data_IF_994600448844
#
_entry.id   IF_994600448844
#
_cell.length_a   1.000
_cell.length_b   1.000
_cell.length_c   1.000
_cell.angle_alpha   90.00
_cell.angle_beta   90.00
_cell.angle_gamma   90.00
#
_symmetry.space_group_name_H-M   'P 1'
#
loop_
_entity.id
_entity.type
_entity.pdbx_description
1 polymer ?
#
# COMPACT_ATOMS: atom_id res chain seq x y z
N UNK A 1 53.96 28.71 -32.24
CA UNK A 1 53.73 29.18 -30.77
C UNK A 1 54.08 27.59 -30.26
N UNK A 2 54.99 27.05 -29.77
CA UNK A 2 55.02 26.15 -28.70
C UNK A 2 54.07 25.78 -27.82
N UNK A 3 53.90 24.79 -27.07
CA UNK A 3 54.65 23.45 -26.37
C UNK A 3 53.74 22.64 -26.03
N UNK A 4 53.56 20.88 -26.17
CA UNK A 4 53.81 20.01 -25.00
C UNK A 4 52.39 19.20 -24.45
N UNK A 5 51.78 18.21 -24.71
CA UNK A 5 51.01 17.40 -23.79
C UNK A 5 51.74 17.40 -22.37
N UNK A 6 51.30 16.86 -21.59
CA UNK A 6 51.07 15.84 -20.53
C UNK A 6 50.49 16.06 -19.13
N UNK A 7 50.39 15.09 -18.34
CA UNK A 7 49.90 14.95 -17.16
C UNK A 7 48.61 14.57 -16.74
N UNK A 8 48.07 13.72 -16.74
CA UNK A 8 46.90 12.90 -15.85
C UNK A 8 47.58 13.19 -14.17
N UNK A 9 47.19 13.90 -13.30
CA UNK A 9 47.04 13.95 -12.19
C UNK A 9 45.03 13.66 -11.29
N UNK A 10 45.74 12.28 -10.52
CA UNK A 10 44.28 12.40 -9.92
C UNK A 10 43.85 13.24 -9.05
N UNK A 11 42.17 13.41 -9.13
CA UNK A 11 41.65 13.89 -7.66
C UNK A 11 41.45 12.62 -6.71
N UNK A 12 42.34 12.60 -5.78
CA UNK A 12 42.00 12.36 -4.48
C UNK A 12 41.02 12.96 -4.23
N UNK A 13 39.89 12.38 -3.92
CA UNK A 13 39.02 12.78 -2.70
C UNK A 13 39.41 12.27 -1.65
N UNK A 14 40.23 13.07 -1.30
CA UNK A 14 40.43 13.03 0.61
C UNK A 14 38.85 12.91 1.17
N UNK A 15 38.84 11.26 1.60
CA UNK A 15 37.77 11.44 2.66
C UNK A 15 37.87 12.51 4.08
N UNK A 16 37.24 13.59 4.12
CA UNK A 16 37.37 13.89 4.91
C UNK A 16 36.39 13.37 6.11
N UNK A 17 37.40 12.96 7.26
CA UNK A 17 36.85 12.12 8.55
C UNK A 17 36.52 13.50 9.27
N UNK A 18 34.57 13.43 9.61
CA UNK A 18 34.30 14.25 10.49
C UNK A 18 34.65 13.66 12.00
N UNK A 19 35.17 14.67 12.13
CA UNK A 19 35.56 13.70 13.62
C UNK A 19 34.14 14.10 14.70
N UNK A 20 34.20 12.84 15.25
CA UNK A 20 33.27 12.98 16.44
C UNK A 20 32.94 13.31 17.44
N UNK A 21 32.13 14.29 17.02
CA UNK A 21 32.27 15.23 18.88
C UNK A 21 31.43 14.43 19.47
N UNK A 22 32.53 13.92 20.67
CA UNK A 22 32.23 13.12 21.76
C UNK A 22 30.94 13.38 22.59
N UNK A 23 29.98 14.35 22.55
CA UNK A 23 29.06 14.89 23.67
C UNK A 23 27.92 15.74 22.71
N UNK A 24 27.46 14.62 21.96
CA UNK A 24 26.16 14.51 21.80
C UNK A 24 25.25 13.88 22.64
N UNK A 25 24.94 14.20 23.31
CA UNK A 25 23.86 13.34 24.34
C UNK A 25 22.94 12.97 23.62
N UNK A 26 22.63 11.74 22.98
CA UNK A 26 21.51 11.32 22.45
C UNK A 26 20.61 11.90 22.95
N UNK A 27 19.41 12.60 22.12
CA UNK A 27 18.22 12.86 23.18
C UNK A 27 17.24 11.40 23.85
N UNK A 28 17.12 11.94 25.18
CA UNK A 28 16.43 10.59 26.01
C UNK A 28 15.61 10.20 24.98
N UNK A 29 15.46 8.79 24.62
CA UNK A 29 14.39 8.56 24.53
C UNK A 29 13.53 8.46 25.27
N UNK A 30 12.24 8.14 24.44
CA UNK A 30 10.76 8.92 24.96
C UNK A 30 10.44 7.61 25.99
N UNK A 31 9.94 7.88 26.87
CA UNK A 31 9.47 6.97 27.65
C UNK A 31 7.80 6.81 27.12
N UNK A 32 7.43 5.47 27.74
CA UNK A 32 6.08 4.42 26.91
C UNK A 32 5.07 5.81 27.31
N UNK A 33 5.00 6.48 28.21
CA UNK A 33 3.82 7.74 28.70
C UNK A 33 3.65 8.44 27.66
N UNK A 34 4.78 9.02 27.19
CA UNK A 34 6.00 9.77 26.25
C UNK A 34 4.79 9.36 24.72
N UNK A 35 5.21 8.28 24.24
CA UNK A 35 5.17 7.77 23.57
C UNK A 35 3.07 7.59 23.08
N UNK A 36 2.66 7.59 24.13
CA UNK A 36 1.30 7.11 24.13
C UNK A 36 0.89 8.40 23.96
N UNK A 37 1.18 9.58 24.72
CA UNK A 37 0.97 11.01 24.00
C UNK A 37 1.12 11.30 22.66
N UNK A 38 2.06 10.96 22.27
CA UNK A 38 2.21 10.88 20.96
C UNK A 38 0.99 10.44 19.66
N UNK A 39 0.69 9.59 20.23
CA UNK A 39 0.24 8.46 19.36
C UNK A 39 -1.67 9.17 19.71
N UNK A 40 -1.62 9.93 20.56
CA UNK A 40 -3.15 10.27 21.06
C UNK A 40 -3.11 11.22 20.22
N UNK A 41 -1.77 12.62 19.87
CA UNK A 41 -1.67 13.67 19.31
C UNK A 41 -2.21 13.23 17.88
N UNK A 42 -1.26 12.36 17.32
CA UNK A 42 -1.77 11.50 15.65
C UNK A 42 -3.11 11.38 16.15
N UNK A 43 -3.37 10.70 16.95
CA UNK A 43 -4.81 10.40 16.59
C UNK A 43 -5.95 11.59 16.21
N UNK A 44 -5.87 12.32 17.29
CA UNK A 44 -6.52 13.65 17.12
C UNK A 44 -6.21 14.51 15.87
N UNK A 45 -5.30 14.75 14.84
CA UNK A 45 -4.99 15.14 14.17
C UNK A 45 -5.36 14.75 12.84
N UNK A 46 -5.09 13.20 13.28
CA UNK A 46 -5.58 12.20 11.92
C UNK A 46 -7.01 12.09 11.56
N UNK A 47 -7.26 12.21 12.79
CA UNK A 47 -9.18 11.82 13.19
C UNK A 47 -10.01 11.67 11.94
N UNK A 48 -10.57 11.25 11.02
CA UNK A 48 -11.78 11.72 10.37
C UNK A 48 -12.89 10.40 10.66
N UNK A 49 -14.20 10.68 10.58
CA UNK A 49 -15.55 9.93 10.87
C UNK A 49 -16.55 10.14 10.18
N UNK A 50 -16.31 10.27 8.48
CA UNK A 50 -17.27 10.48 8.17
C UNK A 50 -18.98 9.47 7.85
N UNK A 51 -17.87 8.16 8.39
CA UNK A 51 -19.18 7.17 8.11
C UNK A 51 -19.76 6.86 9.34
N UNK A 52 -19.55 7.63 10.63
CA UNK A 52 -20.10 7.54 11.93
C UNK A 52 -19.82 5.85 12.38
N UNK A 53 -18.77 5.74 12.55
CA UNK A 53 -18.32 4.80 13.26
C UNK A 53 -18.39 5.37 14.86
N UNK A 54 -19.38 4.00 15.08
CA UNK A 54 -19.38 4.32 17.07
C UNK A 54 -18.73 3.19 17.82
N UNK A 55 -17.70 3.28 18.13
CA UNK A 55 -17.30 1.74 19.59
C UNK A 55 -16.38 2.55 20.19
N UNK A 56 -15.36 1.44 21.31
CA UNK A 56 -14.56 2.31 21.95
C UNK A 56 -13.11 0.96 21.82
N UNK A 57 -12.24 1.68 21.89
CA UNK A 57 -10.48 0.68 21.30
C UNK A 57 -9.89 0.96 22.37
N UNK A 58 -9.35 0.44 23.10
CA UNK A 58 -8.49 0.24 24.36
C UNK A 58 -7.05 -0.30 23.30
N UNK A 59 -6.51 0.96 23.34
CA UNK A 59 -4.63 0.80 23.07
C UNK A 59 -3.76 0.90 24.31
N UNK A 60 -3.40 -0.46 24.38
CA UNK A 60 -2.26 -0.39 25.30
C UNK A 60 -0.67 -0.69 24.82
N UNK A 61 0.08 0.34 25.15
CA UNK A 61 1.73 -0.18 25.46
C UNK A 61 1.82 -1.14 26.58
N UNK A 62 2.43 -2.00 26.08
CA UNK A 62 3.62 -2.63 27.18
C UNK A 62 4.53 -3.03 27.48
N UNK A 63 5.25 -1.91 28.61
CA UNK A 63 6.36 -2.31 28.99
C UNK A 63 7.12 -2.96 30.14
N UNK A 64 7.76 -3.61 29.77
CA UNK A 64 8.44 -4.82 31.10
C UNK A 64 7.07 -5.24 31.81
N UNK A 65 5.48 -5.80 31.36
CA UNK A 65 4.82 -6.01 32.49
C UNK A 65 4.13 -4.81 33.19
N UNK A 66 4.46 -3.85 32.85
CA UNK A 66 3.67 -2.32 33.41
C UNK A 66 2.67 -1.54 31.53
N UNK A 67 1.40 -1.85 32.12
CA UNK A 67 0.22 -1.33 31.06
C UNK A 67 -0.12 -0.18 31.09
N UNK A 68 0.37 0.60 30.14
CA UNK A 68 -0.19 2.00 29.65
C UNK A 68 -1.07 2.20 28.89
N UNK A 69 -2.64 2.10 29.21
CA UNK A 69 -3.62 2.46 28.33
C UNK A 69 -4.30 3.46 27.91
N UNK A 70 -4.65 3.69 26.74
CA UNK A 70 -5.38 4.69 26.43
C UNK A 70 -6.78 4.61 25.49
N UNK A 71 -7.64 4.73 25.79
CA UNK A 71 -9.17 4.42 25.62
C UNK A 71 -9.47 5.97 24.59
N UNK A 72 -10.01 5.34 23.49
CA UNK A 72 -10.44 5.89 22.24
C UNK A 72 -11.52 5.39 21.46
N UNK A 73 -12.53 6.49 22.36
CA UNK A 73 -13.61 6.56 21.95
C UNK A 73 -14.31 7.10 20.89
N UNK A 74 -14.89 6.25 19.93
CA UNK A 74 -14.87 7.32 17.99
C UNK A 74 -16.37 7.34 18.10
N UNK A 75 -16.51 8.36 17.97
CA UNK A 75 -18.10 8.90 17.90
C UNK A 75 -18.19 9.93 16.68
N UNK A 76 -19.28 11.31 16.80
CA UNK A 76 -18.85 12.42 15.76
C UNK A 76 -17.89 12.94 16.12
N UNK A 77 -17.31 12.64 17.71
CA UNK A 77 -15.75 13.63 17.97
C UNK A 77 -15.11 12.58 18.05
N UNK A 78 -14.07 12.81 18.08
CA UNK A 78 -13.08 11.77 18.93
C UNK A 78 -12.24 12.27 20.78
N UNK A 79 -12.94 11.24 21.36
CA UNK A 79 -12.96 11.13 22.52
C UNK A 79 -11.74 10.56 23.51
N UNK A 80 -10.34 10.79 23.82
CA UNK A 80 -9.32 10.18 24.12
C UNK A 80 -9.00 10.54 25.92
N UNK A 81 -8.76 9.03 26.69
CA UNK A 81 -8.49 9.04 27.73
C UNK A 81 -7.35 8.29 28.28
N UNK A 82 -6.54 8.56 28.84
CA UNK A 82 -5.67 7.33 29.63
C UNK A 82 -5.91 6.62 30.82
N UNK A 83 -6.78 5.76 30.43
CA UNK A 83 -7.17 5.00 31.24
C UNK A 83 -7.84 3.74 30.58
N UNK A 84 -7.86 2.41 31.76
CA UNK A 84 -8.24 1.70 30.71
C UNK A 84 -9.86 1.17 30.66
N UNK A 85 -10.55 0.62 30.06
CA UNK A 85 -11.22 0.36 29.95
C UNK A 85 -11.98 -1.19 29.57
N UNK A 86 -12.42 -1.93 30.26
CA UNK A 86 -12.47 -3.19 30.27
C UNK A 86 -13.92 -3.74 29.73
N UNK A 87 -14.41 -2.44 29.59
CA UNK A 87 -15.64 -2.69 28.53
C UNK A 87 -15.63 -2.24 27.07
N UNK A 88 -14.18 -2.23 26.86
CA UNK A 88 -14.23 -1.35 24.96
C UNK A 88 -14.30 -3.20 24.11
N UNK A 89 -14.71 -2.23 22.69
CA UNK A 89 -15.07 -3.47 21.82
C UNK A 89 -14.41 -4.05 21.29
N UNK A 90 -12.72 -2.76 21.21
CA UNK A 90 -11.57 -3.83 20.97
C UNK A 90 -10.36 -3.21 21.64
N UNK A 91 -9.71 -4.52 21.38
CA UNK A 91 -8.16 -3.94 22.02
C UNK A 91 -7.21 -4.26 20.97
N UNK A 92 -6.05 -3.29 21.33
CA UNK A 92 -5.01 -3.35 20.18
C UNK A 92 -3.66 -3.53 21.75
N UNK A 93 -3.31 -4.09 21.41
CA UNK A 93 -2.24 -4.04 22.41
C UNK A 93 -0.39 -4.45 22.23
N UNK A 94 0.45 -3.34 22.42
CA UNK A 94 1.68 -3.47 21.27
C UNK A 94 2.84 -3.75 22.49
N UNK A 95 3.42 -3.80 22.37
CA UNK A 95 5.38 -3.61 23.43
C UNK A 95 5.37 -2.12 22.75
N UNK A 96 6.10 -1.83 23.70
CA UNK A 96 6.69 -0.61 23.83
C UNK A 96 8.10 -0.15 22.30
N UNK A 97 8.92 -1.24 22.28
CA UNK A 97 9.90 -1.04 21.38
C UNK A 97 8.75 -1.06 19.99
N UNK A 98 7.80 -1.66 20.01
CA UNK A 98 6.96 -1.66 18.37
C UNK A 98 6.26 -0.23 18.74
N UNK A 99 5.60 -0.03 19.71
CA UNK A 99 5.21 1.90 19.31
C UNK A 99 6.27 2.83 19.10
N UNK A 100 7.47 2.99 19.23
CA UNK A 100 8.07 3.27 19.07
C UNK A 100 8.92 3.45 17.69
N UNK A 101 8.93 2.16 17.59
CA UNK A 101 9.12 1.14 15.70
C UNK A 101 8.41 2.38 15.04
N UNK A 102 7.18 2.23 15.19
CA UNK A 102 6.07 3.02 14.72
C UNK A 102 5.83 4.47 14.25
N UNK A 103 6.10 5.10 15.28
CA UNK A 103 6.60 6.56 15.70
C UNK A 103 7.93 6.80 14.87
N UNK A 104 8.72 6.62 15.17
CA UNK A 104 9.89 6.27 14.11
C UNK A 104 9.75 6.14 12.75
N UNK A 105 8.99 5.33 11.97
CA UNK A 105 8.50 5.02 10.98
C UNK A 105 7.63 5.72 10.28
N UNK A 106 6.33 6.25 11.21
CA UNK A 106 5.01 6.56 10.91
C UNK A 106 4.36 6.98 8.80
N UNK A 107 5.85 7.53 7.68
CA UNK A 107 5.82 7.94 6.89
C UNK A 107 5.73 6.49 6.04
N UNK A 108 6.41 5.01 6.58
CA UNK A 108 6.25 3.94 5.73
C UNK A 108 6.00 2.72 6.74
N UNK A 109 5.19 3.04 7.71
CA UNK A 109 4.59 2.23 8.26
C UNK A 109 3.68 1.47 7.67
N UNK A 110 3.37 0.02 8.39
CA UNK A 110 2.40 -0.57 7.36
C UNK A 110 2.18 -1.74 8.31
N UNK A 111 0.91 -1.78 9.29
CA UNK A 111 0.76 -2.13 10.69
C UNK A 111 0.29 -4.12 10.18
N UNK A 112 0.46 -3.73 8.54
CA UNK A 112 0.67 -5.56 8.16
C UNK A 112 2.41 -5.99 8.30
N UNK A 113 3.24 -5.18 8.22
CA UNK A 113 4.13 -5.44 8.57
C UNK A 113 4.63 -6.88 9.11
N UNK A 114 5.31 -7.72 9.07
CA UNK A 114 5.79 -8.98 9.57
C UNK A 114 6.84 -8.86 11.34
N UNK A 115 7.32 -7.26 11.38
CA UNK A 115 7.88 -6.85 12.87
C UNK A 115 7.11 -6.35 13.71
N UNK A 116 6.14 -5.62 12.84
CA UNK A 116 4.74 -4.86 13.55
C UNK A 116 3.98 -6.16 13.97
N UNK A 117 2.91 -6.41 12.96
CA UNK A 117 1.84 -8.00 13.20
C UNK A 117 2.59 -8.71 14.17
N UNK A 118 3.62 -9.30 14.05
CA UNK A 118 3.94 -10.18 14.84
C UNK A 118 4.20 -9.68 16.04
N UNK A 119 4.50 -8.47 16.61
CA UNK A 119 4.55 -8.31 17.74
C UNK A 119 3.42 -7.50 18.77
N UNK A 120 2.55 -7.46 18.03
CA UNK A 120 0.83 -6.73 18.16
C UNK A 120 -0.52 -8.30 18.44
N UNK A 121 -1.13 -7.73 19.49
CA UNK A 121 -2.18 -8.25 19.52
C UNK A 121 -3.47 -7.70 19.66
N UNK A 122 -4.36 -8.31 18.76
CA UNK A 122 -5.74 -7.41 18.22
C UNK A 122 -6.57 -8.52 19.04
N UNK A 123 -7.58 -7.91 19.56
CA UNK A 123 -8.86 -8.57 20.05
C UNK A 123 -9.93 -7.54 19.81
N UNK A 124 -11.12 -8.22 19.70
CA UNK A 124 -12.53 -7.93 19.64
C UNK A 124 -12.64 -7.13 17.92
N UNK A 125 -13.43 -6.06 17.85
CA UNK A 125 -14.04 -5.81 16.44
C UNK A 125 -12.62 -4.78 15.81
N UNK A 126 -12.17 -5.79 15.17
CA UNK A 126 -11.23 -5.19 14.33
C UNK A 126 -11.12 -3.93 13.04
N UNK A 127 -12.67 -3.84 12.75
CA UNK A 127 -12.96 -2.87 11.52
C UNK A 127 -12.54 -1.33 12.63
N UNK A 128 -13.19 -1.84 14.21
CA UNK A 128 -12.49 -0.04 14.74
C UNK A 128 -10.86 -0.23 15.26
N UNK A 129 -10.35 -1.25 15.36
CA UNK A 129 -8.83 -1.37 15.42
C UNK A 129 -8.37 -0.46 14.16
N UNK A 130 -8.39 -0.97 12.86
CA UNK A 130 -8.58 -0.61 11.95
C UNK A 130 -8.45 1.04 11.48
N UNK A 131 -9.31 1.59 11.69
CA UNK A 131 -10.02 3.20 11.48
C UNK A 131 -9.17 3.82 12.87
N UNK A 132 -8.86 2.99 13.64
CA UNK A 132 -7.29 3.81 14.99
C UNK A 132 -6.36 3.43 14.08
N UNK A 133 -5.78 2.42 13.31
CA UNK A 133 -4.55 2.38 13.08
C UNK A 133 -4.39 3.03 11.74
N UNK A 134 -5.35 3.57 10.90
CA UNK A 134 -5.59 4.03 9.98
C UNK A 134 -5.43 5.79 10.25
N UNK A 135 -5.66 6.22 11.29
CA UNK A 135 -5.55 7.77 12.10
C UNK A 135 -4.47 7.95 12.18
N UNK A 136 -3.76 6.73 12.49
CA UNK A 136 -2.38 7.22 12.66
C UNK A 136 -0.91 7.60 11.62
N UNK A 137 -1.70 7.74 10.63
CA UNK A 137 -0.27 7.42 9.88
C UNK A 137 -0.41 8.87 9.51
N UNK A 138 0.98 9.26 8.48
CA UNK A 138 1.59 10.54 8.33
C UNK A 138 2.40 10.20 7.10
N UNK A 139 2.15 11.33 6.27
CA UNK A 139 2.83 10.81 4.73
C UNK A 139 4.34 11.58 4.82
N UNK A 140 5.02 11.39 4.22
CA UNK A 140 6.45 11.92 3.69
C UNK A 140 5.79 13.11 3.23
N UNK A 141 7.09 14.37 3.71
CA UNK A 141 6.76 15.48 2.04
C UNK A 141 7.06 15.36 0.74
N UNK A 142 8.03 14.25 0.83
CA UNK A 142 8.11 13.64 -0.66
C UNK A 142 6.90 12.92 -1.41
N UNK A 143 6.17 12.32 -0.17
CA UNK A 143 4.52 12.10 -1.18
C UNK A 143 3.82 12.92 -0.94
N UNK A 144 3.35 14.41 -0.49
CA UNK A 144 2.93 15.09 -0.10
C UNK A 144 3.28 15.96 -1.50
N UNK A 145 4.32 15.68 -1.90
CA UNK A 145 4.57 17.10 -2.62
C UNK A 145 4.21 16.82 -4.37
N UNK A 146 4.74 15.13 -4.02
CA UNK A 146 4.14 14.63 -5.26
C UNK A 146 2.88 14.01 -5.37
N UNK A 147 1.69 14.20 -4.66
CA UNK A 147 0.12 14.33 -4.96
C UNK A 147 -0.57 15.61 -5.29
N UNK A 148 0.13 16.16 -4.29
CA UNK A 148 -0.03 17.74 -4.70
C UNK A 148 0.42 18.57 -6.36
N UNK A 149 1.58 18.12 -6.69
CA UNK A 149 1.56 18.37 -7.79
C UNK A 149 1.23 17.48 -9.28
N UNK A 150 0.56 16.21 -8.70
CA UNK A 150 -0.35 15.23 -9.66
C UNK A 150 -1.21 15.79 -9.85
N UNK A 151 -2.45 16.27 -8.40
CA UNK A 151 -3.59 17.11 -8.33
C UNK A 151 -3.39 18.26 -8.80
N UNK A 152 -2.51 19.86 -9.01
CA UNK A 152 -2.59 20.77 -9.53
C UNK A 152 -1.78 20.63 -10.76
N UNK A 153 -1.49 19.63 -11.80
CA UNK A 153 -1.08 20.01 -12.95
C UNK A 153 -2.56 19.56 -13.82
N UNK A 154 -2.25 20.58 -15.16
CA UNK A 154 -3.51 20.39 -16.29
C UNK A 154 -2.73 19.66 -17.11
N UNK A 155 -2.95 18.26 -17.39
CA UNK A 155 -2.64 17.59 -18.37
C UNK A 155 -3.43 17.08 -19.22
N UNK A 156 -3.45 16.76 -20.52
CA UNK A 156 -4.62 16.57 -22.00
C UNK A 156 -4.85 15.42 -21.22
N UNK A 157 -4.06 14.21 -20.65
CA UNK A 157 -4.22 12.92 -19.83
C UNK A 157 -5.69 12.57 -19.40
N UNK A 158 -5.79 13.74 -18.56
CA UNK A 158 -6.79 14.10 -17.71
C UNK A 158 -8.03 14.03 -17.99
N UNK A 159 -8.31 13.79 -19.64
CA UNK A 159 -9.87 14.26 -19.87
C UNK A 159 -10.12 12.96 -21.13
N UNK A 160 -8.73 11.83 -20.71
CA UNK A 160 -8.94 10.71 -21.40
C UNK A 160 -10.16 9.78 -20.98
N UNK A 161 -11.06 8.94 -21.72
CA UNK A 161 -11.73 8.39 -21.88
C UNK A 161 -12.16 6.97 -21.75
N UNK A 162 -10.70 6.60 -22.13
CA UNK A 162 -10.28 5.16 -22.39
C UNK A 162 -8.33 5.09 -22.08
N UNK A 163 -8.44 4.08 -21.67
CA UNK A 163 -6.85 3.88 -21.47
C UNK A 163 -6.47 3.22 -22.53
N UNK A 164 -5.35 3.58 -23.42
CA UNK A 164 -4.91 2.95 -25.15
C UNK A 164 -3.89 2.02 -24.34
N UNK A 165 -4.11 0.82 -25.65
CA UNK A 165 -3.46 -0.66 -25.62
C UNK A 165 -1.93 -0.03 -26.52
N UNK A 166 -0.76 -0.12 -26.21
CA UNK A 166 0.36 -0.66 -27.11
C UNK A 166 0.95 -1.55 -26.66
N UNK A 167 1.18 -2.39 -28.04
CA UNK A 167 2.22 -3.63 -27.93
C UNK A 167 3.79 -2.87 -28.43
N UNK A 168 4.32 -3.63 -27.39
CA UNK A 168 5.08 -3.47 -26.64
C UNK A 168 6.29 -2.16 -27.07
N UNK A 169 5.90 -1.35 -26.38
CA UNK A 169 6.13 0.34 -27.07
C UNK A 169 7.90 0.36 -26.65
N UNK A 170 8.59 1.07 -26.68
CA UNK A 170 9.65 1.45 -26.47
C UNK A 170 9.62 2.06 -25.03
N UNK A 171 11.07 1.91 -24.03
CA UNK A 171 10.96 2.21 -23.10
C UNK A 171 10.65 4.17 -22.85
N UNK A 172 11.18 4.73 -23.85
CA UNK A 172 11.27 6.08 -24.01
C UNK A 172 9.54 6.53 -24.76
N UNK A 173 8.81 5.69 -24.91
CA UNK A 173 7.10 6.26 -24.89
C UNK A 173 6.85 5.90 -23.55
N UNK A 174 7.25 5.03 -23.36
CA UNK A 174 6.59 4.34 -21.86
C UNK A 174 6.94 6.05 -20.73
N UNK A 175 8.16 6.49 -20.95
CA UNK A 175 8.86 7.44 -19.90
C UNK A 175 8.14 8.65 -20.50
N UNK A 176 7.54 9.06 -21.67
CA UNK A 176 7.23 9.95 -22.66
C UNK A 176 5.86 9.92 -21.98
N UNK A 177 5.09 8.91 -21.35
CA UNK A 177 3.79 8.77 -21.34
C UNK A 177 3.39 9.43 -19.72
N UNK A 178 4.79 8.66 -18.96
CA UNK A 178 4.97 8.69 -17.13
C UNK A 178 4.78 10.50 -17.54
N UNK A 179 5.62 10.78 -17.78
CA UNK A 179 5.99 11.99 -18.31
C UNK A 179 4.51 13.24 -18.01
N UNK A 180 3.94 12.52 -19.47
CA UNK A 180 2.49 13.13 -19.40
C UNK A 180 1.47 12.87 -18.27
N UNK A 181 1.69 12.45 -17.47
CA UNK A 181 0.61 11.49 -16.69
C UNK A 181 -0.14 10.78 -17.70
N UNK A 182 0.06 10.08 -18.47
CA UNK A 182 -0.48 9.53 -19.10
C UNK A 182 -0.66 7.79 -18.84
N UNK A 183 -1.79 7.02 -18.87
CA UNK A 183 -2.06 5.58 -18.06
C UNK A 183 -1.99 4.81 -19.74
N UNK A 184 -1.14 4.05 -19.50
CA UNK A 184 -1.39 2.89 -20.82
C UNK A 184 -1.52 1.51 -20.55
N UNK A 185 -1.71 0.37 -21.46
CA UNK A 185 -1.52 -0.68 -21.19
C UNK A 185 -0.86 -1.13 -22.39
N UNK A 186 0.23 -2.36 -21.78
CA UNK A 186 1.33 -2.60 -22.50
C UNK A 186 0.51 -4.33 -22.95
N UNK A 187 0.52 -4.27 -24.54
CA UNK A 187 0.31 -5.67 -25.16
C UNK A 187 1.38 -6.29 -25.06
N UNK A 188 1.42 -7.60 -25.73
CA UNK A 188 3.04 -8.54 -26.41
C UNK A 188 3.93 -8.09 -25.36
N UNK A 189 3.65 -7.87 -23.93
CA UNK A 189 5.06 -8.15 -22.92
C UNK A 189 5.98 -9.24 -23.23
N UNK A 190 7.34 -9.24 -23.60
CA UNK A 190 8.25 -9.99 -23.23
C UNK A 190 8.41 -10.49 -22.05
N UNK A 191 7.80 -11.80 -21.56
CA UNK A 191 8.25 -12.30 -20.38
C UNK A 191 9.00 -13.55 -19.89
N UNK A 192 10.09 -13.76 -18.95
CA UNK A 192 10.74 -14.80 -19.05
C UNK A 192 9.73 -16.48 -19.22
N UNK A 193 8.65 -15.87 -18.39
CA UNK A 193 8.03 -16.98 -18.57
C UNK A 193 6.00 -16.57 -19.10
N UNK A 194 5.64 -17.11 -20.87
CA UNK A 194 4.30 -16.31 -20.53
C UNK A 194 3.38 -15.92 -19.74
N UNK A 195 2.38 -15.60 -19.37
CA UNK A 195 0.76 -15.56 -18.54
C UNK A 195 0.37 -16.91 -18.73
N UNK A 196 0.21 -17.57 -20.10
CA UNK A 196 -0.42 -18.54 -20.62
C UNK A 196 0.26 -20.22 -19.99
N UNK A 197 1.47 -19.88 -19.55
CA UNK A 197 1.80 -21.23 -18.67
C UNK A 197 1.94 -20.88 -17.22
N UNK A 198 1.37 -20.26 -16.47
CA UNK A 198 1.07 -20.09 -15.28
C UNK A 198 -0.38 -20.72 -14.67
N UNK A 199 -0.82 -20.77 -13.69
CA UNK A 199 -1.62 -21.64 -13.19
C UNK A 199 -1.42 -21.77 -11.26
N UNK A 200 -1.97 -21.99 -10.72
CA UNK A 200 -1.90 -22.65 -9.67
C UNK A 200 -1.60 -23.63 -9.05
N UNK A 201 -1.24 -25.00 -9.67
CA UNK A 201 -0.64 -25.73 -10.03
C UNK A 201 1.01 -25.79 -10.10
N UNK A 202 0.81 -24.91 -10.92
CA UNK A 202 2.30 -24.59 -11.43
C UNK A 202 3.40 -23.86 -10.45
N UNK A 203 2.24 -22.78 -9.72
CA UNK A 203 3.34 -21.57 -8.40
C UNK A 203 3.49 -22.64 -7.38
N UNK A 204 2.54 -23.93 -7.08
CA UNK A 204 2.91 -24.58 -5.82
C UNK A 204 3.65 -25.64 -6.33
N UNK A 205 3.63 -26.21 -7.56
CA UNK A 205 5.11 -26.66 -8.02
C UNK A 205 6.84 -25.86 -7.52
N UNK A 206 6.71 -25.37 -8.38
CA UNK A 206 7.51 -24.35 -8.70
C UNK A 206 7.77 -23.54 -7.69
N UNK A 207 7.50 -23.24 -6.73
CA UNK A 207 7.34 -22.36 -5.34
C UNK A 207 6.74 -22.19 -4.04
N UNK A 208 6.11 -24.19 -3.85
CA UNK A 208 5.29 -24.31 -2.89
C UNK A 208 6.15 -24.28 -1.24
N UNK A 209 7.36 -24.19 -1.20
CA UNK A 209 8.43 -24.31 0.16
C UNK A 209 8.55 -22.81 -0.08
N UNK A 210 8.38 -21.73 -0.61
CA UNK A 210 8.79 -20.57 -0.43
C UNK A 210 7.90 -19.91 0.41
N UNK A 211 8.70 -18.94 1.65
CA UNK A 211 7.74 -18.37 2.41
C UNK A 211 7.52 -17.26 1.78
N UNK A 212 5.95 -16.93 2.10
CA UNK A 212 4.99 -16.22 1.41
C UNK A 212 5.12 -14.47 2.01
N UNK A 213 4.71 -14.95 3.13
CA UNK A 213 4.18 -13.86 4.19
C UNK A 213 4.33 -14.14 5.95
N UNK A 214 4.40 -13.47 6.57
CA UNK A 214 4.37 -13.28 8.21
C UNK A 214 3.15 -13.06 8.53
N UNK A 215 1.97 -14.00 9.00
CA UNK A 215 0.85 -12.97 9.86
C UNK A 215 0.54 -12.42 11.19
N UNK A 216 1.17 -13.11 11.81
CA UNK A 216 1.18 -12.92 13.00
C UNK A 216 2.79 -13.70 13.84
N UNK A 217 2.89 -13.59 15.31
CA UNK A 217 4.19 -14.38 15.82
C UNK A 217 4.36 -15.55 15.15
N UNK A 218 3.27 -16.62 15.82
CA UNK A 218 3.09 -18.09 15.33
C UNK A 218 2.70 -18.48 13.73
N UNK A 219 2.36 -17.98 12.86
CA UNK A 219 1.75 -18.23 11.49
C UNK A 219 2.52 -17.05 10.67
N UNK A 220 3.89 -18.12 9.97
CA UNK A 220 3.83 -17.91 8.82
C UNK A 220 3.28 -18.96 7.47
N UNK A 221 3.16 -18.00 6.20
CA UNK A 221 2.58 -18.86 5.38
C UNK A 221 3.48 -19.20 4.10
N UNK A 222 3.70 -20.32 3.46
CA UNK A 222 3.96 -20.55 2.43
C UNK A 222 3.27 -20.57 1.02
N UNK A 223 3.98 -20.27 -0.19
CA UNK A 223 3.09 -20.20 -1.30
C UNK A 223 2.32 -21.27 -1.84
N UNK A 224 2.51 -22.72 -0.86
CA UNK A 224 1.61 -23.68 -0.97
C UNK A 224 0.63 -23.62 -0.13
N UNK A 225 0.39 -23.45 1.18
CA UNK A 225 -0.32 -23.20 2.07
C UNK A 225 -1.40 -22.21 1.39
N UNK A 226 -0.67 -21.05 1.12
CA UNK A 226 -1.65 -20.09 0.72
C UNK A 226 -2.81 -20.53 -0.34
N UNK A 227 -1.70 -21.14 -1.29
CA UNK A 227 -2.80 -21.94 -2.73
C UNK A 227 -3.94 -23.18 -2.34
N UNK A 228 -3.44 -23.47 -1.01
CA UNK A 228 -4.52 -24.09 -0.09
C UNK A 228 -5.39 -23.23 0.00
N UNK A 229 -5.05 -22.38 0.91
CA UNK A 229 -6.54 -21.16 1.25
C UNK A 229 -7.11 -21.02 0.28
N UNK A 230 -6.58 -20.38 -0.76
CA UNK A 230 -7.28 -19.63 -2.34
C UNK A 230 -8.38 -21.17 -2.49
N UNK A 231 -8.00 -21.74 -2.95
CA UNK A 231 -8.74 -23.43 -3.34
C UNK A 231 -10.29 -23.25 -2.10
N UNK A 232 -9.75 -23.38 -0.86
CA UNK A 232 -11.08 -23.38 0.42
C UNK A 232 -11.98 -21.77 -0.01
N UNK A 233 -11.18 -21.02 -0.27
CA UNK A 233 -12.01 -19.58 -0.30
C UNK A 233 -12.77 -19.21 -1.66
N UNK A 234 -12.39 -20.10 -2.52
CA UNK A 234 -13.42 -19.90 -3.52
C UNK A 234 -14.89 -21.00 -3.56
N UNK A 235 -14.91 -21.28 -2.27
CA UNK A 235 -16.39 -21.64 -1.35
C UNK A 235 -16.94 -21.02 -0.57
N UNK A 236 -16.25 -20.03 -0.44
CA UNK A 236 -17.12 -19.04 0.51
C UNK A 236 -18.01 -18.28 -0.04
N UNK A 237 -18.19 -17.46 0.82
CA UNK A 237 -19.60 -16.29 0.84
C UNK A 237 -19.53 -15.28 0.63
N UNK A 238 -19.83 -14.07 0.21
CA UNK A 238 -19.53 -13.05 0.04
C UNK A 238 -19.29 -12.03 1.37
N UNK A 239 -20.74 -11.92 2.29
CA UNK A 239 -20.78 -11.22 3.76
C UNK A 239 -19.84 -11.67 4.43
N UNK A 240 -18.97 -13.30 4.70
CA UNK A 240 -18.34 -12.95 6.05
C UNK A 240 -16.46 -12.61 5.09
N UNK A 241 -16.71 -11.93 4.52
CA UNK A 241 -15.19 -11.79 4.07
C UNK A 241 -14.76 -9.73 4.70
N UNK A 242 -13.80 -9.33 5.12
CA UNK A 242 -13.41 -8.20 6.04
C UNK A 242 -12.11 -8.13 5.28
N UNK A 243 -12.01 -6.96 4.34
CA UNK A 243 -10.79 -6.29 4.21
C UNK A 243 -9.64 -6.40 5.07
N UNK A 244 -8.35 -6.84 5.10
CA UNK A 244 -7.17 -7.09 5.84
C UNK A 244 -6.90 -8.06 6.82
N UNK A 245 -8.13 -9.06 7.00
CA UNK A 245 -8.92 -9.87 8.22
C UNK A 245 -9.08 -11.38 7.75
N UNK A 246 -9.99 -11.63 6.65
CA UNK A 246 -10.79 -12.78 6.28
C UNK A 246 -10.49 -13.27 4.80
N UNK A 247 -9.93 -11.81 3.85
CA UNK A 247 -9.69 -12.36 2.56
C UNK A 247 -8.75 -13.14 2.22
N UNK A 248 -9.10 -14.28 1.62
CA UNK A 248 -7.73 -14.97 0.86
C UNK A 248 -6.65 -14.06 -0.48
N UNK A 249 -6.55 -13.28 -0.03
CA UNK A 249 -5.62 -12.18 -0.70
C UNK A 249 -4.21 -12.11 0.13
N UNK A 250 -3.49 -12.06 -0.94
CA UNK A 250 -2.03 -11.55 -0.45
C UNK A 250 -2.11 -10.15 -0.31
N UNK A 251 -2.65 -8.85 -0.76
CA UNK A 251 -2.81 -7.64 -0.39
C UNK A 251 -1.56 -6.74 -0.35
N UNK A 252 -0.75 -7.51 -1.48
CA UNK A 252 -0.05 -6.71 -1.96
C UNK A 252 1.59 -6.72 -0.88
N UNK A 253 1.40 -8.01 0.18
CA UNK A 253 2.68 -8.27 0.89
C UNK A 253 3.82 -8.19 -0.42
N UNK A 254 5.45 -8.36 -0.33
CA UNK A 254 6.20 -8.47 -0.98
C UNK A 254 6.39 -9.85 -2.05
N UNK A 255 6.42 -9.54 -3.26
CA UNK A 255 7.09 -10.58 -3.82
C UNK A 255 8.23 -11.39 -3.48
N UNK A 256 7.99 -12.98 -3.24
CA UNK A 256 9.44 -13.48 -2.78
C UNK A 256 10.44 -13.50 -3.48
N UNK A 257 11.84 -13.01 -2.93
CA UNK A 257 13.08 -12.97 -3.97
C UNK A 257 12.99 -13.99 -4.56
N UNK A 258 12.57 -15.58 -4.81
CA UNK A 258 13.06 -16.93 -5.46
C UNK A 258 12.25 -16.33 -6.46
N UNK A 259 11.19 -15.97 -6.61
CA UNK A 259 10.05 -15.67 -7.50
C UNK A 259 10.15 -14.54 -8.83
N UNK A 260 10.69 -13.52 -7.92
CA UNK A 260 11.19 -12.38 -8.77
C UNK A 260 11.52 -12.68 -10.34
N UNK A 261 12.48 -13.08 -10.49
CA UNK A 261 13.00 -13.35 -11.82
C UNK A 261 11.93 -14.01 -12.84
N UNK A 262 10.45 -14.38 -12.46
CA UNK A 262 9.87 -14.72 -13.47
C UNK A 262 8.86 -13.70 -13.74
N UNK A 263 8.67 -12.35 -12.94
CA UNK A 263 7.84 -11.86 -13.36
C UNK A 263 8.14 -10.16 -13.77
N UNK A 264 9.32 -10.30 -13.82
CA UNK A 264 9.73 -9.04 -13.94
C UNK A 264 9.55 -8.19 -15.63
N UNK A 265 8.68 -7.11 -15.99
CA UNK A 265 8.85 -6.24 -17.06
C UNK A 265 9.93 -6.24 -17.67
N UNK A 266 10.43 -6.74 -18.70
CA UNK A 266 11.68 -6.49 -19.33
C UNK A 266 11.85 -5.24 -20.04
N UNK A 267 11.06 -4.28 -19.74
CA UNK A 267 11.36 -2.91 -20.10
C UNK A 267 12.22 -1.84 -19.34
N UNK A 268 12.58 -2.50 -17.91
CA UNK A 268 13.61 -1.65 -16.88
C UNK A 268 14.25 -2.81 -16.11
N UNK A 269 15.50 -2.35 -15.90
CA UNK A 269 16.18 -3.02 -14.79
C UNK A 269 15.37 -3.18 -13.55
N UNK A 270 15.53 -4.45 -12.92
CA UNK A 270 15.78 -4.63 -11.38
C UNK A 270 15.20 -3.43 -10.52
N UNK A 271 16.62 -2.81 -10.43
CA UNK A 271 17.26 -1.84 -9.67
C UNK A 271 16.56 -0.44 -10.01
N UNK A 272 15.58 -0.06 -10.87
CA UNK A 272 14.64 0.99 -11.42
C UNK A 272 13.46 0.76 -10.49
N UNK A 273 13.37 -0.50 -9.82
CA UNK A 273 11.83 -0.56 -9.13
C UNK A 273 12.35 -0.65 -7.43
N UNK A 274 11.23 0.11 -6.45
CA UNK A 274 11.03 -0.70 -5.83
C UNK A 274 10.89 -2.14 -5.18
N UNK A 275 10.77 -2.69 -4.21
CA UNK A 275 10.54 -3.93 -3.76
C UNK A 275 8.69 -4.59 -4.66
N UNK A 276 9.01 -5.28 -5.42
CA UNK A 276 8.24 -5.77 -5.93
C UNK A 276 6.90 -6.23 -5.11
N UNK A 277 5.57 -6.52 -5.40
CA UNK A 277 4.13 -6.85 -4.53
C UNK A 277 3.44 -7.97 -5.40
N UNK A 278 2.85 -8.80 -4.61
CA UNK A 278 2.19 -10.27 -5.36
C UNK A 278 1.07 -9.30 -5.04
N UNK A 279 0.03 -9.71 -5.70
CA UNK A 279 -1.56 -9.48 -5.80
C UNK A 279 -2.41 -11.13 -6.08
N UNK A 280 -2.12 -12.31 -5.54
CA UNK A 280 -2.97 -13.59 -5.59
C UNK A 280 -4.01 -13.63 -4.81
N UNK A 281 -4.63 -14.69 -5.22
CA UNK A 281 -6.24 -14.87 -3.78
C UNK A 281 -7.35 -15.14 -4.62
N UNK A 282 -8.52 -15.70 -3.97
CA UNK A 282 -9.59 -15.96 -4.78
C UNK A 282 -10.96 -14.17 -3.84
N UNK A 283 -11.15 -13.50 -4.48
CA UNK A 283 -12.18 -12.44 -4.09
C UNK A 283 -13.29 -12.48 -4.83
N UNK A 284 -14.29 -12.28 -4.70
CA UNK A 284 -15.91 -11.99 -4.49
C UNK A 284 -15.82 -10.54 -5.58
N UNK A 285 -16.58 -10.95 -6.99
CA UNK A 285 -16.44 -10.05 -7.67
C UNK A 285 -17.37 -8.87 -7.61
N UNK A 286 -18.22 -8.94 -5.94
CA UNK A 286 -18.49 -7.57 -6.10
C UNK A 286 -17.89 -6.79 -4.90
N UNK A 287 -16.56 -7.32 -4.41
CA UNK A 287 -15.91 -6.86 -3.46
C UNK A 287 -14.86 -5.92 -3.90
N UNK A 288 -14.30 -4.94 -3.51
CA UNK A 288 -13.49 -4.88 -3.84
C UNK A 288 -11.72 -5.65 -4.07
N UNK A 289 -10.43 -5.70 -4.32
CA UNK A 289 -9.48 -6.41 -4.18
C UNK A 289 -9.00 -5.57 -3.52
N UNK A 290 -9.20 -4.18 -4.15
CA UNK A 290 -8.19 -2.97 -3.38
C UNK A 290 -9.12 -1.69 -3.32
N UNK A 291 -9.74 -1.53 -2.09
CA UNK A 291 -10.67 0.23 -2.03
C UNK A 291 -9.99 1.35 -2.95
N UNK A 292 -10.90 2.08 -3.49
CA UNK A 292 -10.17 3.55 -4.00
C UNK A 292 -9.21 3.93 -3.54
N UNK A 293 -8.08 4.04 -3.76
CA UNK A 293 -6.88 4.96 -2.93
C UNK A 293 -5.74 5.47 -4.77
N UNK A 294 -5.01 6.07 -3.96
CA UNK A 294 -3.90 6.45 -5.41
C UNK A 294 -2.54 6.29 -4.59
N UNK A 295 -1.71 6.00 -5.51
CA UNK A 295 0.02 6.27 -5.00
C UNK A 295 0.79 7.04 -5.19
N UNK A 296 1.95 7.29 -4.32
CA UNK A 296 2.61 8.60 -4.71
C UNK A 296 3.39 7.95 -6.30
N UNK A 297 4.27 7.22 -6.18
CA UNK A 297 4.72 6.69 -7.26
C UNK A 297 3.93 5.69 -9.07
N UNK A 298 5.21 6.03 -9.92
CA UNK A 298 4.57 5.32 -11.29
C UNK A 298 4.46 3.99 -10.95
N UNK A 299 3.47 3.17 -11.00
CA UNK A 299 3.31 2.02 -10.75
C UNK A 299 3.25 1.24 -12.15
N UNK A 300 3.46 -0.05 -12.15
CA UNK A 300 3.04 -1.17 -12.96
C UNK A 300 2.32 -2.71 -12.70
N UNK A 301 1.44 -2.30 -12.84
CA UNK A 301 0.72 -3.91 -12.60
C UNK A 301 0.61 -4.85 -13.81
N UNK A 302 1.32 -5.46 -13.64
CA UNK A 302 1.02 -6.83 -14.82
C UNK A 302 0.28 -8.11 -14.28
N UNK A 303 -0.85 -8.35 -15.32
CA UNK A 303 -1.66 -9.36 -15.08
C UNK A 303 -1.11 -10.84 -15.24
N UNK A 304 -1.28 -11.47 -14.21
CA UNK A 304 -0.68 -12.93 -14.50
C UNK A 304 -1.65 -13.97 -15.05
N UNK A 305 -2.86 -13.85 -14.22
CA UNK A 305 -3.95 -15.02 -14.04
C UNK A 305 -5.26 -14.12 -13.94
N UNK A 306 -6.28 -14.87 -14.73
CA UNK A 306 -7.61 -14.26 -14.47
C UNK A 306 -7.48 -12.68 -14.76
N UNK A 307 -8.48 -11.64 -14.66
CA UNK A 307 -8.77 -10.33 -15.38
C UNK A 307 -9.11 -9.69 -14.15
N UNK A 308 -8.73 -8.25 -13.83
CA UNK A 308 -8.83 -7.39 -13.08
C UNK A 308 -10.26 -5.94 -13.67
N UNK A 309 -11.14 -5.20 -13.30
CA UNK A 309 -11.41 -4.31 -13.43
C UNK A 309 -10.83 -3.15 -12.53
N UNK A 310 -10.50 -1.89 -13.32
CA UNK A 310 -9.98 -1.35 -12.68
C UNK A 310 -10.76 -0.31 -12.85
N UNK A 311 -11.28 0.74 -12.19
CA UNK A 311 -12.23 1.81 -11.99
C UNK A 311 -10.93 2.92 -11.51
N UNK A 312 -10.55 3.79 -12.53
CA UNK A 312 -9.64 4.80 -12.45
C UNK A 312 -10.10 6.12 -12.65
N UNK A 313 -9.38 7.21 -11.91
CA UNK A 313 -9.62 8.44 -12.10
C UNK A 313 -8.26 9.32 -12.11
N UNK A 314 -8.59 10.29 -12.98
CA UNK A 314 -6.92 11.18 -13.18
C UNK A 314 -7.00 12.05 -11.38
N UNK A 315 -5.79 12.60 -11.57
CA UNK A 315 -5.56 13.19 -9.64
C UNK A 315 -6.05 14.24 -9.83
N UNK A 316 -6.77 15.02 -10.66
CA UNK A 316 -7.54 16.37 -11.02
C UNK A 316 -8.83 16.19 -10.22
N UNK A 317 -9.60 14.55 -10.22
CA UNK A 317 -10.85 14.06 -9.78
C UNK A 317 -10.81 14.42 -8.22
N UNK A 318 -9.45 14.26 -7.31
CA UNK A 318 -9.25 14.42 -6.09
C UNK A 318 -10.31 14.97 -5.29
N UNK A 319 -10.62 16.05 -5.69
CA UNK A 319 -12.11 17.18 -4.78
C UNK A 319 -13.48 16.53 -5.29
N UNK A 320 -13.87 15.36 -5.37
CA UNK A 320 -14.55 14.52 -6.05
C UNK A 320 -14.33 13.20 -4.84
N UNK A 321 -13.93 12.76 -4.91
CA UNK A 321 -13.28 11.32 -4.23
C UNK A 321 -12.98 10.78 -2.91
N UNK A 322 -13.60 12.65 -2.19
CA UNK A 322 -13.01 12.32 -0.43
C UNK A 322 -11.71 11.72 -0.02
N UNK A 323 -10.25 11.79 -0.69
CA UNK A 323 -9.16 11.37 -0.19
C UNK A 323 -9.26 11.30 1.64
N UNK A 324 -8.68 9.95 2.19
CA UNK A 324 -8.73 10.74 3.83
C UNK A 324 -7.25 11.56 4.07
N UNK A 325 -7.40 12.05 5.22
CA UNK A 325 -6.46 12.97 5.69
C UNK A 325 -5.40 12.38 6.18
N UNK A 326 -5.74 11.18 7.01
CA UNK A 326 -4.52 10.57 7.68
C UNK A 326 -4.34 9.11 6.67
N UNK A 327 -3.23 8.98 6.15
CA UNK A 327 -2.14 8.23 4.86
C UNK A 327 -0.74 7.85 5.50
N UNK A 328 -0.34 7.09 4.57
CA UNK A 328 1.81 7.15 4.58
C UNK A 328 1.66 7.42 2.87
N UNK A 329 2.20 6.05 2.61
CA UNK A 329 2.47 5.41 1.31
C UNK A 329 1.56 5.62 0.00
N UNK A 330 0.43 5.22 0.11
CA UNK A 330 -0.69 5.29 -0.64
C UNK A 330 -2.10 5.95 0.54
N UNK A 331 -2.56 7.26 -0.11
CA UNK A 331 -3.96 7.73 0.08
C UNK A 331 -5.34 7.50 -0.44
N UNK A 332 -5.75 6.82 0.37
CA UNK A 332 -7.32 5.72 0.43
C UNK A 332 -8.42 6.92 0.31
N UNK A 333 -9.34 6.37 0.11
CA UNK A 333 -10.48 7.25 -0.25
C UNK A 333 -12.03 7.37 0.94
N UNK A 334 -12.60 7.63 1.23
CA UNK A 334 -13.93 7.80 2.17
C UNK A 334 -15.20 6.75 1.17
N UNK A 335 -14.95 7.58 -0.54
CA UNK A 335 -15.93 7.21 -0.79
C UNK A 335 -15.98 5.49 -1.75
N UNK A 336 -16.71 4.85 -1.62
CA UNK A 336 -17.04 3.34 -2.40
C UNK A 336 -17.90 3.51 -3.79
N UNK A 337 -16.87 3.65 -5.30
CA UNK A 337 -17.61 3.57 -6.01
C UNK A 337 -18.56 2.77 -6.64
N UNK A 338 -18.27 1.50 -6.25
CA UNK A 338 -19.06 0.26 -6.12
C UNK A 338 -20.63 0.62 -5.68
N UNK A 339 -20.93 1.36 -4.47
CA UNK A 339 -22.13 1.68 -3.74
C UNK A 339 -21.94 3.16 -3.29
N UNK A 340 -22.02 4.68 -4.00
CA UNK A 340 -21.56 5.80 -3.28
C UNK A 340 -22.78 6.11 -2.68
N UNK A 341 -22.37 6.36 -1.28
CA UNK A 341 -23.53 6.99 -0.65
C UNK A 341 -23.50 9.02 -0.77
N UNK A 342 -24.03 9.51 -2.08
CA UNK A 342 -24.05 10.34 -2.20
C UNK A 342 -25.02 10.86 -0.98
N UNK A 343 -25.52 10.45 -0.14
CA UNK A 343 -26.19 11.91 0.99
C UNK A 343 -24.94 11.86 2.21
N UNK A 344 -23.93 11.08 2.19
CA UNK A 344 -22.13 11.66 2.68
C UNK A 344 -21.13 11.93 1.78
N UNK A 345 -21.33 11.78 0.70
CA UNK A 345 -20.28 11.73 -0.54
C UNK A 345 -20.58 12.72 -1.81
N UNK A 346 -21.75 13.63 -1.76
CA UNK A 346 -22.47 14.31 -3.14
C UNK A 346 -21.70 14.72 -4.04
N UNK A 347 -20.61 15.35 -3.65
CA UNK A 347 -19.61 15.79 -4.56
C UNK A 347 -19.07 14.42 -5.72
N UNK A 348 -19.31 13.33 -5.41
CA UNK A 348 -18.97 11.83 -6.13
C UNK A 348 -19.27 11.73 -7.61
N UNK A 349 -20.66 12.62 -7.11
CA UNK A 349 -21.56 12.87 -8.19
C UNK A 349 -20.83 13.61 -9.57
N UNK A 350 -20.00 13.75 -9.39
CA UNK A 350 -19.43 14.53 -10.46
C UNK A 350 -18.47 14.17 -11.05
N UNK A 351 -17.82 13.14 -10.11
CA UNK A 351 -15.66 12.70 -10.71
C UNK A 351 -16.20 11.94 -11.78
N UNK A 352 -15.75 12.07 -12.94
CA UNK A 352 -15.09 11.29 -14.39
C UNK A 352 -14.22 10.17 -14.04
N UNK A 353 -14.65 8.87 -13.98
CA UNK A 353 -13.79 7.66 -14.05
C UNK A 353 -13.58 7.14 -15.71
N UNK A 354 -12.85 6.21 -15.35
CA UNK A 354 -12.40 5.16 -16.68
C UNK A 354 -12.77 4.11 -16.51
N UNK A 355 -13.30 3.07 -16.25
CA UNK A 355 -13.40 1.78 -16.49
C UNK A 355 -12.65 1.08 -17.22
N UNK A 356 -11.34 0.07 -17.16
CA UNK A 356 -10.19 -1.11 -17.69
C UNK A 356 -10.37 -1.92 -17.09
N UNK A 357 -10.83 -3.05 -18.21
CA UNK A 357 -10.48 -4.98 -17.88
C UNK A 357 -8.89 -4.70 -18.21
N UNK A 358 -8.37 -4.81 -17.09
CA UNK A 358 -7.07 -5.82 -17.61
C UNK A 358 -6.75 -7.34 -18.21
N UNK A 359 -6.28 -7.70 -19.24
CA UNK A 359 -6.39 -9.38 -19.46
C UNK A 359 -5.16 -9.69 -18.96
N UNK A 360 -4.83 -10.93 -18.52
CA UNK A 360 -3.94 -12.14 -18.58
C UNK A 360 -2.42 -11.68 -19.77
N UNK A 361 -1.47 -11.41 -19.50
CA UNK A 361 -0.57 -10.51 -20.56
C UNK A 361 -0.24 -9.18 -20.35
N UNK A 362 -1.60 -8.82 -19.98
CA UNK A 362 -1.29 -7.04 -20.05
C UNK A 362 -0.67 -6.50 -18.94
N UNK A 363 0.20 -5.56 -19.30
CA UNK A 363 0.83 -4.19 -18.16
C UNK A 363 0.08 -2.69 -17.75
N UNK A 364 -0.61 -3.15 -17.30
CA UNK A 364 -0.56 -1.86 -16.88
C UNK A 364 -0.09 -0.45 -16.63
N UNK A 365 0.26 0.49 -17.04
CA UNK A 365 1.28 1.57 -16.56
C UNK A 365 0.47 2.87 -15.97
N UNK A 366 0.60 2.76 -14.81
CA UNK A 366 -0.27 3.79 -14.11
C UNK A 366 0.89 5.09 -13.31
N UNK A 367 0.63 6.36 -14.18
CA UNK A 367 1.59 7.28 -13.80
C UNK A 367 0.85 7.38 -12.19
N UNK A 368 1.87 8.15 -11.17
CA UNK A 368 1.79 8.56 -10.03
C UNK A 368 0.99 9.26 -9.83
N UNK A 369 -0.22 9.29 -8.78
CA UNK A 369 -1.62 9.78 -8.55
C UNK A 369 -2.75 9.52 -9.07
N UNK A 370 -2.57 8.82 -9.80
CA UNK A 370 -3.83 8.29 -10.55
C UNK A 370 -4.90 7.62 -9.72
N UNK A 371 -6.35 7.84 -8.98
CA UNK A 371 -6.66 6.86 -8.47
C UNK A 371 -7.16 5.67 -8.61
N UNK A 372 -7.91 4.61 -7.93
CA UNK A 372 -7.84 3.36 -8.53
C UNK A 372 -8.88 2.71 -7.96
N UNK A 373 -9.67 1.78 -7.96
CA UNK A 373 -10.30 0.70 -7.13
C UNK A 373 -10.34 -0.44 -8.09
N UNK A 374 -10.24 -1.47 -7.53
CA UNK A 374 -9.78 -2.88 -8.45
C UNK A 374 -10.71 -4.00 -7.88
N UNK A 375 -11.13 -4.95 -9.07
CA UNK A 375 -12.26 -5.74 -8.82
C UNK A 375 -11.87 -6.90 -9.18
N UNK A 376 -11.75 -7.82 -8.64
CA UNK A 376 -11.33 -9.55 -9.39
C UNK A 376 -12.78 -10.07 -10.23
N UNK A 377 -12.29 -9.95 -11.79
CA UNK A 377 -13.61 -10.84 -12.44
C UNK A 377 -13.75 -12.27 -12.37
N UNK A 378 -12.43 -12.76 -12.33
CA UNK A 378 -12.10 -14.22 -12.52
C UNK A 378 -11.40 -14.35 -10.82
N UNK A 379 -11.90 -15.54 -10.60
CA UNK A 379 -11.40 -16.24 -9.25
C UNK A 379 -10.53 -17.93 -9.39
N UNK A 380 -9.68 -18.02 -9.13
CA UNK A 380 -8.52 -16.82 -9.06
C UNK A 380 -8.13 -15.86 -9.49
N UNK A 381 -7.23 -15.36 -8.87
CA UNK A 381 -6.70 -13.85 -9.84
C UNK A 381 -5.31 -13.58 -9.35
N UNK A 382 -4.28 -13.29 -10.42
CA UNK A 382 -2.58 -12.97 -9.86
C UNK A 382 -2.08 -12.37 -10.41
N UNK A 383 -1.71 -11.20 -10.12
CA UNK A 383 -0.63 -10.16 -10.90
C UNK A 383 0.38 -9.80 -9.56
N UNK A 384 1.29 -9.39 -10.03
CA UNK A 384 2.42 -8.57 -9.66
C UNK A 384 2.83 -7.05 -9.87
N UNK A 385 2.70 -5.86 -9.33
CA UNK A 385 2.60 -4.48 -9.13
C UNK A 385 4.74 -4.67 -8.74
N UNK A 386 4.78 -3.16 -9.34
CA UNK A 386 6.01 -2.43 -9.43
C UNK A 386 5.80 -1.03 -9.58
N UNK A 387 6.45 -0.46 -8.28
CA UNK A 387 6.83 1.02 -8.98
C UNK A 387 8.23 1.15 -8.82
N UNK A 388 8.48 2.44 -9.65
CA UNK A 388 9.41 2.93 -9.74
C UNK A 388 10.27 3.49 -8.33
N UNK A 389 11.53 3.22 -8.33
CA UNK A 389 12.67 4.36 -7.81
C UNK A 389 12.57 5.77 -8.32
N UNK A 390 12.38 6.33 -7.00
CA UNK A 390 13.12 7.34 -7.13
C UNK A 390 14.42 7.78 -6.49
#
# INVERSE_FOLDING_TARGET
>A
MTIQESVVQGFNLSSAQAAENPNMQSAPQPTPQQALATLAELLYEGYENPDHVRGVVQLVIDDAGTDYPLRIALHDTLELSFVADPTADATLRMPFATAQTLLDTLEYADFRDPDIIGAITLTGQLDLINHVAKALLRPSEDTLTRFQTAENKAMPAYRMTDIPRLENPSELTILQALAAGQPMIITGLPMRTPHSEWSLERLERDYGDVPLRVRSAEQKETVAEFIARVREAEHQRPEDIVEGHTKAYTEGCALPEAMRPDFLPNHFLRSDYIEPQIWLGAVPVNVPASSLHHDPLDGFLYQVMGRKKLFMFAPDQAPFLYPMKAYNNYQPCWVKPEAPDLSRYPLYAQAKGIEVVLNPGELLVQPAGWFHAVYCLDSPTFSVSYFFRH
#
